data_IF_946552308304
#
_entry.id   IF_946552308304
#
_cell.length_a   1.000
_cell.length_b   1.000
_cell.length_c   1.000
_cell.angle_alpha   90.00
_cell.angle_beta   90.00
_cell.angle_gamma   90.00
#
_symmetry.space_group_name_H-M   'P 1'
#
loop_
_entity.id
_entity.type
_entity.pdbx_description
1 polymer ?
#
# COMPACT_ATOMS: atom_id res chain seq x y z
N UNK A 1 6.26 11.14 10.10
CA UNK A 1 7.55 10.44 8.80
C UNK A 1 8.12 10.99 8.25
N UNK A 2 9.20 10.94 7.48
CA UNK A 2 10.17 11.41 6.55
C UNK A 2 9.58 11.54 4.68
N UNK A 3 8.69 12.38 4.19
CA UNK A 3 8.26 12.52 2.72
C UNK A 3 9.09 11.82 1.78
N UNK A 4 9.99 11.45 1.91
CA UNK A 4 10.57 10.95 1.08
C UNK A 4 11.15 9.24 1.47
N UNK A 5 10.84 9.32 2.63
CA UNK A 5 10.13 7.65 3.18
C UNK A 5 8.71 7.24 2.58
N UNK A 6 8.03 8.15 3.25
CA UNK A 6 7.07 8.14 2.64
C UNK A 6 6.65 7.38 1.68
N UNK A 7 7.05 8.23 0.40
CA UNK A 7 7.36 8.14 -1.15
C UNK A 7 7.87 6.91 -1.60
N UNK A 8 8.84 6.54 -0.64
CA UNK A 8 9.49 5.01 -0.93
C UNK A 8 8.65 3.77 -0.64
N UNK A 9 8.24 4.07 0.59
CA UNK A 9 7.28 2.94 1.15
C UNK A 9 5.81 2.72 0.13
N UNK A 10 5.22 3.77 -0.50
CA UNK A 10 4.00 3.86 -1.33
C UNK A 10 4.76 3.14 -2.65
N UNK A 11 5.86 3.22 -3.07
CA UNK A 11 6.04 2.22 -4.13
C UNK A 11 6.35 1.52 -4.05
N UNK A 12 7.34 0.87 -2.91
CA UNK A 12 7.62 -0.64 -2.47
C UNK A 12 5.99 -1.18 -2.23
N UNK A 13 5.14 -0.74 -2.14
CA UNK A 13 3.69 -0.88 -1.38
C UNK A 13 3.02 -1.16 -2.88
N UNK A 14 3.13 -0.23 -3.43
CA UNK A 14 2.50 -0.65 -4.89
C UNK A 14 3.15 -1.60 -5.76
N UNK A 15 4.19 -2.00 -5.65
CA UNK A 15 4.76 -2.88 -6.52
C UNK A 15 4.15 -4.35 -5.59
N UNK A 16 3.98 -4.78 -4.03
CA UNK A 16 3.50 -5.76 -3.96
C UNK A 16 2.62 -5.92 -4.38
N UNK A 17 1.59 -4.94 -4.16
CA UNK A 17 -0.15 -4.72 -4.78
C UNK A 17 -0.04 -5.62 -5.92
N UNK A 18 0.41 -4.98 -6.71
CA UNK A 18 1.07 -5.50 -8.03
C UNK A 18 1.52 -6.79 -8.67
N UNK A 19 1.99 -7.34 -7.64
CA UNK A 19 2.76 -8.59 -7.89
C UNK A 19 1.58 -9.73 -7.04
N UNK A 20 0.76 -9.20 -6.38
CA UNK A 20 -0.04 -10.06 -5.73
C UNK A 20 -1.30 -10.11 -6.58
N UNK A 21 -1.43 -8.50 -7.54
CA UNK A 21 -2.96 -8.97 -8.35
C UNK A 21 -2.48 -9.26 -9.71
N UNK A 22 -1.14 -9.69 -10.01
CA UNK A 22 -0.82 -10.33 -11.19
C UNK A 22 -0.36 -12.09 -11.02
N UNK A 23 -0.10 -12.50 -9.42
CA UNK A 23 -0.23 -13.68 -9.49
C UNK A 23 -2.04 -14.45 -9.22
N UNK A 24 -2.85 -13.66 -8.76
CA UNK A 24 -4.32 -13.78 -8.49
C UNK A 24 -5.04 -13.99 -10.05
N UNK A 25 -4.26 -12.92 -10.66
CA UNK A 25 -5.30 -13.39 -11.93
C UNK A 25 -6.48 -13.06 -12.55
N UNK A 26 -7.16 -13.18 -13.39
CA UNK A 26 -8.33 -12.77 -13.89
C UNK A 26 -8.99 -14.69 -13.11
N UNK A 27 -8.68 -15.31 -12.79
CA UNK A 27 -9.17 -16.57 -12.87
C UNK A 27 -9.64 -16.49 -10.70
N UNK A 28 -9.10 -15.64 -9.83
CA UNK A 28 -9.68 -15.53 -8.40
C UNK A 28 -10.36 -13.79 -8.16
N UNK A 29 -9.41 -12.92 -9.46
CA UNK A 29 -10.03 -11.77 -9.37
C UNK A 29 -11.02 -11.40 -10.31
N UNK A 30 -12.53 -11.43 -9.83
CA UNK A 30 -13.01 -10.78 -10.95
C UNK A 30 -13.19 -9.59 -11.74
N UNK A 31 -12.35 -8.94 -11.50
CA UNK A 31 -11.91 -7.34 -12.46
C UNK A 31 -10.23 -7.07 -11.42
N UNK A 32 -9.57 -6.62 -12.43
CA UNK A 32 -7.94 -6.21 -12.27
C UNK A 32 -8.24 -4.56 -11.84
N UNK A 33 -7.48 -4.03 -10.83
CA UNK A 33 -7.48 -3.00 -10.44
C UNK A 33 -6.55 -2.43 -11.64
N UNK A 34 -6.78 -0.82 -11.84
CA UNK A 34 -6.24 0.60 -12.46
C UNK A 34 -4.56 0.70 -12.04
N UNK A 35 -4.11 1.15 -12.67
CA UNK A 35 -2.96 1.56 -11.95
C UNK A 35 -2.72 2.60 -10.83
N UNK A 36 -3.96 3.42 -11.51
CA UNK A 36 -4.06 4.33 -10.46
C UNK A 36 -5.11 3.64 -9.58
N UNK A 37 -5.63 2.60 -9.08
CA UNK A 37 -6.18 2.42 -8.30
C UNK A 37 -5.39 1.31 -7.27
N UNK A 38 -4.60 1.25 -7.48
CA UNK A 38 -3.13 -0.08 -7.11
C UNK A 38 -2.75 1.60 -6.39
N UNK A 39 -2.17 2.83 -7.00
CA UNK A 39 -1.47 3.41 -6.34
C UNK A 39 -2.42 3.98 -5.10
N UNK A 40 -3.90 4.50 -5.67
CA UNK A 40 -4.87 4.49 -4.06
C UNK A 40 -4.22 4.07 -2.80
N UNK A 41 -4.57 2.09 -3.09
CA UNK A 41 -4.02 1.08 -2.02
C UNK A 41 -3.08 1.38 -1.51
N UNK A 42 -1.70 1.68 -2.15
CA UNK A 42 -0.48 1.78 -1.56
C UNK A 42 -0.39 3.01 -0.45
N UNK A 43 -0.92 3.96 -1.03
CA UNK A 43 -0.98 5.34 -0.59
C UNK A 43 -2.07 5.17 1.22
N UNK A 44 -3.37 4.00 0.80
CA UNK A 44 -4.29 4.10 2.12
C UNK A 44 -3.37 3.22 3.25
N UNK A 45 -2.56 1.96 2.21
CA UNK A 45 -1.91 1.64 2.99
C UNK A 45 -0.75 1.78 4.34
N UNK A 46 -0.33 2.90 3.55
CA UNK A 46 0.65 3.85 4.35
C UNK A 46 0.51 4.71 5.42
N UNK A 47 -0.44 4.99 5.24
CA UNK A 47 -1.28 5.85 6.21
C UNK A 47 -1.95 5.20 7.08
N UNK A 48 -2.53 4.27 6.97
CA UNK A 48 -2.68 2.57 8.03
C UNK A 48 -1.48 2.67 9.11
N UNK A 49 -0.44 2.23 8.23
CA UNK A 49 0.99 2.39 8.60
C UNK A 49 1.54 3.43 9.79
N UNK A 50 1.55 4.39 9.13
CA UNK A 50 1.94 5.63 9.82
C UNK A 50 1.20 6.32 11.23
N UNK A 51 -0.29 5.79 11.00
CA UNK A 51 -1.31 5.82 12.21
C UNK A 51 -0.89 4.90 13.42
N UNK A 52 -0.78 3.71 12.75
CA UNK A 52 -0.08 2.39 13.74
C UNK A 52 0.81 2.61 14.58
N UNK A 53 1.89 3.44 14.12
CA UNK A 53 3.13 3.38 14.71
C UNK A 53 2.58 4.89 15.44
N UNK A 54 2.33 5.81 15.13
CA UNK A 54 1.86 6.69 15.90
C UNK A 54 1.24 6.80 17.08
N UNK A 55 0.48 5.54 16.75
CA UNK A 55 -0.74 5.72 18.25
C UNK A 55 0.53 4.69 19.35
N UNK A 56 1.27 3.89 18.40
CA UNK A 56 2.20 3.04 19.33
C UNK A 56 3.09 3.86 20.20
N UNK A 57 3.72 4.82 19.40
CA UNK A 57 4.60 5.78 20.31
C UNK A 57 4.02 6.50 21.31
N UNK A 58 2.50 6.88 21.39
CA UNK A 58 1.99 7.90 22.11
C UNK A 58 1.58 6.57 23.71
N UNK A 59 1.52 5.08 23.37
CA UNK A 59 1.00 4.07 24.45
C UNK A 59 2.22 3.63 25.37
N UNK A 60 3.62 3.81 24.91
CA UNK A 60 4.89 4.38 25.22
C UNK A 60 5.31 5.16 26.30
#
# INVERSE_FOLDING_TARGET
MDQKIVKKLESEIEGAIAEVIMRMGLKRLPLLPSHQTMHLMSKAAVTVYETAVENRQKED
#
